data_IF_111447413673
#
_entry.id   IF_111447413673
#
_cell.length_a   1.000
_cell.length_b   1.000
_cell.length_c   1.000
_cell.angle_alpha   90.00
_cell.angle_beta   90.00
_cell.angle_gamma   90.00
#
_symmetry.space_group_name_H-M   'P 1'
#
loop_
_entity.id
_entity.type
_entity.pdbx_description
1 polymer ?
#
# COMPACT_ATOMS: atom_id res chain seq x y z
N UNK A 1 -1.44 36.16 -1.82
CA UNK A 1 -0.79 35.77 -1.50
C UNK A 1 -1.11 34.26 -2.47
N UNK A 2 -2.12 33.73 -2.66
CA UNK A 2 -3.01 32.38 -3.73
C UNK A 2 -2.31 33.24 -5.03
N UNK A 3 -3.22 34.20 -5.34
CA UNK A 3 -3.20 35.10 -6.57
C UNK A 3 -1.70 34.79 -7.39
N UNK A 4 -0.86 35.05 -6.29
CA UNK A 4 1.06 35.58 -6.88
C UNK A 4 1.44 34.03 -6.91
N UNK A 5 0.81 33.42 -6.15
CA UNK A 5 1.08 31.48 -6.73
C UNK A 5 0.89 31.21 -8.06
N UNK A 6 -0.65 31.45 -8.15
CA UNK A 6 -1.17 31.13 -9.36
C UNK A 6 -0.90 31.71 -10.56
N UNK A 7 -0.86 32.78 -10.35
CA UNK A 7 -0.31 34.20 -11.09
C UNK A 7 1.50 33.39 -12.01
N UNK A 8 2.41 33.26 -10.74
CA UNK A 8 3.41 32.48 -11.34
C UNK A 8 3.54 31.62 -12.41
N UNK A 9 2.81 30.71 -12.19
CA UNK A 9 2.59 29.31 -13.01
C UNK A 9 3.09 29.96 -14.67
N UNK A 10 3.83 29.16 -15.25
CA UNK A 10 4.43 29.06 -16.63
C UNK A 10 3.36 28.40 -17.76
N UNK A 11 3.13 28.70 -18.78
CA UNK A 11 2.55 27.71 -19.75
C UNK A 11 3.43 26.20 -20.47
N UNK A 12 5.11 26.57 -20.04
CA UNK A 12 5.96 25.77 -19.91
C UNK A 12 6.44 25.03 -18.64
N UNK A 13 5.27 25.27 -17.56
CA UNK A 13 5.93 24.60 -16.75
C UNK A 13 5.58 23.08 -16.18
N UNK A 14 6.29 21.95 -15.99
CA UNK A 14 6.63 20.90 -15.61
C UNK A 14 6.15 20.54 -14.47
N UNK A 15 6.27 21.23 -13.46
CA UNK A 15 6.25 20.89 -11.59
C UNK A 15 5.41 21.82 -11.26
N UNK A 16 4.10 21.80 -10.74
CA UNK A 16 3.55 22.74 -10.17
C UNK A 16 3.28 21.83 -8.29
N UNK A 17 3.81 22.92 -7.70
CA UNK A 17 3.63 22.75 -6.48
C UNK A 17 2.72 23.72 -5.73
N UNK A 18 1.50 23.30 -5.08
CA UNK A 18 0.73 24.49 -4.57
C UNK A 18 0.08 24.05 -2.99
N UNK A 19 0.23 24.59 -2.34
CA UNK A 19 -0.20 24.99 -1.20
C UNK A 19 -1.46 26.01 -0.53
N UNK A 20 -2.56 25.70 -0.70
CA UNK A 20 -3.51 27.01 -0.61
C UNK A 20 -4.83 26.60 0.44
N UNK A 21 -4.34 28.37 1.75
CA UNK A 21 -5.28 28.07 2.79
C UNK A 21 -6.64 28.56 2.26
N UNK A 22 -7.63 28.13 1.94
CA UNK A 22 -8.90 28.33 1.85
C UNK A 22 -9.16 28.76 0.27
N UNK A 23 -10.10 28.09 -0.51
CA UNK A 23 -9.98 27.77 -2.21
C UNK A 23 -11.41 28.95 -2.70
N UNK A 24 -11.66 30.25 -3.02
CA UNK A 24 -13.05 30.84 -3.19
C UNK A 24 -13.23 29.78 -4.56
N UNK A 25 -14.11 29.85 -4.94
CA UNK A 25 -14.77 29.64 -6.19
C UNK A 25 -14.07 30.36 -7.29
N UNK A 26 -14.10 32.00 -7.27
CA UNK A 26 -13.03 32.49 -8.04
C UNK A 26 -11.51 32.36 -8.41
N UNK A 27 -10.49 31.72 -6.95
CA UNK A 27 -9.53 31.38 -6.84
C UNK A 27 -9.76 30.25 -7.48
N UNK A 28 -10.65 29.02 -7.58
CA UNK A 28 -10.53 28.03 -8.13
C UNK A 28 -10.57 27.99 -9.71
N UNK A 29 -11.42 28.80 -10.17
CA UNK A 29 -11.83 29.23 -11.53
C UNK A 29 -10.39 29.94 -11.94
N UNK A 30 -9.62 30.07 -11.43
CA UNK A 30 -8.68 31.07 -11.96
C UNK A 30 -7.31 29.92 -11.77
N UNK A 31 -6.89 29.24 -11.07
CA UNK A 31 -6.10 28.02 -11.02
C UNK A 31 -6.66 27.06 -12.55
N UNK A 32 -7.87 26.69 -12.41
CA UNK A 32 -8.45 25.53 -13.75
C UNK A 32 -7.82 26.56 -14.95
N UNK A 33 -8.28 28.02 -15.15
CA UNK A 33 -7.67 28.65 -16.55
C UNK A 33 -6.33 28.05 -16.30
N UNK A 34 -5.39 28.46 -15.44
CA UNK A 34 -3.98 28.66 -15.55
C UNK A 34 -3.75 27.62 -15.88
N UNK A 35 -4.17 26.07 -14.93
CA UNK A 35 -4.13 24.83 -15.38
C UNK A 35 -3.90 24.16 -16.63
N UNK A 36 -5.31 24.72 -17.11
CA UNK A 36 -5.44 24.28 -18.71
C UNK A 36 -4.40 24.87 -19.84
N UNK A 37 -3.76 25.91 -19.14
CA UNK A 37 -2.96 26.66 -20.34
C UNK A 37 -1.28 25.81 -20.27
N UNK A 38 -0.88 25.10 -19.47
CA UNK A 38 0.55 24.39 -19.11
C UNK A 38 0.05 22.80 -19.62
N UNK A 39 0.64 22.53 -21.12
CA UNK A 39 0.45 21.32 -21.82
C UNK A 39 1.56 20.35 -21.10
N UNK A 40 3.04 20.68 -20.83
CA UNK A 40 4.01 20.25 -20.43
C UNK A 40 3.97 19.41 -18.68
N UNK A 41 2.96 19.59 -18.13
CA UNK A 41 2.89 18.90 -16.66
C UNK A 41 3.02 17.64 -16.55
N UNK A 42 4.05 17.17 -15.86
CA UNK A 42 4.37 16.01 -15.33
C UNK A 42 4.42 15.61 -13.95
N UNK A 43 4.26 17.06 -12.90
CA UNK A 43 3.79 16.76 -11.68
C UNK A 43 3.15 17.67 -11.03
N UNK A 44 1.84 17.36 -10.50
CA UNK A 44 1.18 17.87 -9.50
C UNK A 44 1.40 17.25 -8.20
N UNK A 45 1.45 18.42 -7.78
CA UNK A 45 1.58 18.27 -6.09
C UNK A 45 0.84 19.52 -5.52
N UNK A 46 -0.60 19.23 -4.80
CA UNK A 46 -1.38 20.13 -4.67
C UNK A 46 -2.12 19.42 -3.05
N UNK A 47 -2.43 20.80 -2.36
CA UNK A 47 -2.63 20.88 -0.47
C UNK A 47 -3.72 22.09 -1.18
N UNK A 48 -4.91 21.63 -0.48
CA UNK A 48 -6.44 22.29 -0.69
C UNK A 48 -6.89 21.78 0.51
N UNK A 49 -6.47 20.50 1.23
CA UNK A 49 -7.30 20.56 2.47
C UNK A 49 -7.29 22.01 3.27
N UNK A 50 -8.71 21.34 3.79
CA UNK A 50 -9.52 22.31 5.17
C UNK A 50 -9.68 23.69 4.18
N UNK A 51 -10.11 23.77 3.15
CA UNK A 51 -10.26 24.76 2.00
C UNK A 51 -11.61 25.18 2.02
N UNK A 52 -12.28 24.34 2.81
CA UNK A 52 -14.40 24.66 2.89
C UNK A 52 -14.39 24.35 0.87
N UNK A 53 -14.34 23.53 0.55
CA UNK A 53 -14.29 23.27 -0.58
C UNK A 53 -15.68 22.87 -1.14
N UNK A 54 -16.81 24.40 -2.06
CA UNK A 54 -17.95 23.70 -2.46
C UNK A 54 -17.71 22.74 -3.86
N UNK A 55 -18.88 22.59 -3.75
CA UNK A 55 -19.35 21.69 -5.68
C UNK A 55 -18.64 22.67 -6.42
N UNK A 56 -18.62 23.77 -6.46
CA UNK A 56 -18.44 24.57 -7.66
C UNK A 56 -16.93 24.60 -7.50
N UNK A 57 -15.92 24.83 -6.62
CA UNK A 57 -14.64 24.88 -6.55
C UNK A 57 -14.39 23.85 -6.78
N UNK A 58 -14.49 22.42 -6.48
CA UNK A 58 -14.15 21.07 -6.61
C UNK A 58 -14.02 21.02 -8.03
N UNK A 59 -15.53 21.69 -9.07
CA UNK A 59 -15.87 21.05 -10.61
C UNK A 59 -14.71 21.56 -10.77
N UNK A 60 -14.06 23.36 -10.70
CA UNK A 60 -13.08 24.07 -11.07
C UNK A 60 -11.73 23.30 -11.26
N UNK A 61 -11.37 22.83 -10.20
CA UNK A 61 -10.39 22.41 -9.84
C UNK A 61 -10.26 21.07 -10.71
N UNK A 62 -11.09 20.41 -10.69
CA UNK A 62 -10.96 18.99 -11.43
C UNK A 62 -10.83 19.53 -13.26
N UNK A 63 -11.86 20.97 -13.36
CA UNK A 63 -11.94 20.73 -14.96
C UNK A 63 -10.16 21.28 -15.26
N UNK A 64 -9.73 22.04 -14.32
CA UNK A 64 -8.15 22.24 -14.32
C UNK A 64 -6.84 21.03 -14.16
N UNK A 65 -7.56 20.31 -13.72
CA UNK A 65 -6.76 18.66 -13.55
C UNK A 65 -7.01 17.69 -14.93
N UNK A 66 -7.71 17.80 -15.53
CA UNK A 66 -8.14 17.21 -16.89
C UNK A 66 -7.37 17.37 -18.03
N UNK A 67 -6.86 16.55 -18.67
CA UNK A 67 -6.37 16.38 -19.97
C UNK A 67 -4.44 16.43 -20.01
N UNK A 68 -3.98 16.35 -18.79
CA UNK A 68 -2.35 16.30 -18.63
C UNK A 68 -2.20 15.31 -18.42
N UNK A 69 -2.24 14.91 -20.38
CA UNK A 69 -1.44 13.38 -20.24
C UNK A 69 -0.03 13.20 -20.36
N UNK A 70 0.62 14.02 -20.14
CA UNK A 70 2.37 13.84 -19.61
C UNK A 70 2.17 13.68 -17.94
N UNK A 71 1.37 13.62 -17.05
CA UNK A 71 1.08 13.89 -15.92
C UNK A 71 1.54 12.39 -15.18
N UNK A 72 2.72 12.39 -14.79
CA UNK A 72 3.49 11.08 -13.93
C UNK A 72 3.43 10.59 -12.86
N UNK A 73 3.08 11.75 -11.99
CA UNK A 73 3.31 12.03 -10.55
C UNK A 73 1.68 13.27 -10.11
N UNK A 74 0.67 12.32 -9.62
CA UNK A 74 0.02 13.45 -9.00
C UNK A 74 0.17 12.92 -7.30
N UNK A 75 -0.03 14.35 -6.54
CA UNK A 75 -0.33 14.32 -5.47
C UNK A 75 -1.29 15.55 -4.88
N UNK A 76 -2.51 14.54 -4.80
CA UNK A 76 -3.54 15.66 -4.06
C UNK A 76 -3.81 15.08 -2.74
N UNK A 77 -4.20 16.85 -1.51
CA UNK A 77 -4.65 16.73 -0.66
C UNK A 77 -5.96 17.21 -0.64
N UNK A 78 -7.03 16.71 -0.53
CA UNK A 78 -8.22 17.35 -0.19
C UNK A 78 -8.68 17.33 1.04
N UNK A 79 -8.45 16.46 1.62
CA UNK A 79 -8.89 16.15 3.27
C UNK A 79 -9.76 17.38 4.31
N UNK A 80 -10.46 17.14 5.27
CA UNK A 80 -11.44 18.15 5.75
C UNK A 80 -12.18 18.67 4.88
N UNK A 81 -12.19 18.64 3.33
CA UNK A 81 -13.15 19.26 2.51
C UNK A 81 -15.04 18.66 2.83
N UNK A 82 -16.16 18.63 3.57
CA UNK A 82 -16.77 18.20 3.39
C UNK A 82 -17.73 18.14 2.25
N UNK A 83 -18.29 17.18 1.44
CA UNK A 83 -18.86 17.06 -0.29
C UNK A 83 -20.03 15.94 -0.18
N UNK A 84 -20.76 16.20 -0.67
CA UNK A 84 -21.68 15.34 -1.28
C UNK A 84 -21.29 14.55 -1.91
N UNK A 85 -22.05 13.22 -2.57
CA UNK A 85 -21.55 11.80 -3.43
C UNK A 85 -21.14 12.83 -4.80
N UNK A 86 -22.44 13.94 -4.85
CA UNK A 86 -22.22 13.97 -6.62
C UNK A 86 -21.11 14.98 -6.95
N UNK A 87 -20.23 15.66 -5.86
CA UNK A 87 -19.53 16.97 -6.61
C UNK A 87 -18.11 16.02 -6.87
N UNK A 88 -18.19 14.63 -6.32
CA UNK A 88 -16.81 14.21 -7.06
C UNK A 88 -17.02 13.34 -8.30
N UNK A 89 -18.17 13.27 -9.24
CA UNK A 89 -18.60 13.21 -10.32
C UNK A 89 -17.42 14.28 -11.48
N UNK A 90 -16.88 15.21 -10.89
CA UNK A 90 -16.16 16.29 -11.60
C UNK A 90 -14.56 15.36 -11.69
N UNK A 91 -14.69 15.52 -10.58
CA UNK A 91 -13.27 14.95 -10.12
C UNK A 91 -13.01 13.50 -10.98
N UNK A 92 -13.98 12.88 -10.58
CA UNK A 92 -13.93 10.89 -11.38
C UNK A 92 -13.72 11.26 -12.77
N UNK A 93 -14.28 12.56 -13.26
CA UNK A 93 -13.96 12.29 -15.13
C UNK A 93 -12.52 13.49 -14.90
N UNK A 94 -12.44 13.87 -14.33
CA UNK A 94 -10.73 14.26 -14.19
C UNK A 94 -9.54 13.47 -14.66
N UNK A 95 -9.82 12.70 -13.38
CA UNK A 95 -8.72 11.60 -12.92
C UNK A 95 -8.62 9.93 -13.83
N UNK A 96 -10.11 10.11 -14.66
CA UNK A 96 -9.96 9.02 -15.72
C UNK A 96 -9.28 9.40 -16.88
N UNK A 97 -8.21 10.37 -17.09
CA UNK A 97 -7.71 10.32 -18.15
C UNK A 97 -6.18 10.03 -17.77
N UNK A 98 -5.72 9.83 -16.65
CA UNK A 98 -4.89 9.33 -16.46
C UNK A 98 -3.68 8.16 -16.16
N UNK A 99 -3.55 7.56 -17.70
CA UNK A 99 -2.75 6.41 -17.82
C UNK A 99 -1.75 6.36 -17.68
N UNK A 100 -0.92 7.71 -17.67
CA UNK A 100 0.65 7.41 -17.57
C UNK A 100 0.98 7.66 -15.84
N UNK A 101 0.40 7.61 -15.14
CA UNK A 101 0.34 7.69 -13.17
C UNK A 101 1.75 6.83 -12.74
N UNK A 102 2.72 6.92 -12.60
CA UNK A 102 3.54 6.19 -11.64
C UNK A 102 3.33 6.66 -10.41
N UNK A 103 3.16 7.58 -9.81
CA UNK A 103 3.16 7.72 -8.47
C UNK A 103 1.80 8.70 -8.00
N UNK A 104 1.04 8.21 -7.58
CA UNK A 104 -0.42 8.61 -6.94
C UNK A 104 -0.40 8.55 -5.74
N UNK A 105 -1.10 9.56 -5.11
CA UNK A 105 -1.44 9.74 -3.72
C UNK A 105 -2.52 11.22 -4.24
N UNK A 106 -3.65 10.19 -3.33
CA UNK A 106 -4.87 11.09 -3.33
C UNK A 106 -5.40 10.84 -1.77
N UNK A 107 -5.20 11.81 -1.14
CA UNK A 107 -5.74 12.04 0.47
C UNK A 107 -7.39 12.61 0.58
N UNK A 108 -7.91 11.54 0.82
CA UNK A 108 -9.34 12.14 1.42
C UNK A 108 -9.99 12.19 2.42
N UNK A 109 -9.23 12.17 3.55
CA UNK A 109 -9.56 11.86 5.46
C UNK A 109 -10.57 13.04 5.39
N UNK A 110 -11.67 12.67 6.11
CA UNK A 110 -12.92 13.55 6.82
C UNK A 110 -13.00 14.02 5.39
N UNK A 111 -13.72 13.27 4.26
CA UNK A 111 -14.43 14.01 3.08
C UNK A 111 -15.77 13.71 2.60
N UNK A 112 -16.01 13.00 3.63
CA UNK A 112 -17.78 12.73 3.73
C UNK A 112 -17.54 11.15 2.23
N UNK A 113 -16.74 10.51 2.20
CA UNK A 113 -16.67 9.89 1.35
C UNK A 113 -17.91 8.48 1.77
N UNK A 114 -18.55 8.28 1.18
CA UNK A 114 -19.88 7.10 0.93
C UNK A 114 -19.48 6.07 -0.26
N UNK A 115 -20.15 4.95 -0.01
CA UNK A 115 -20.33 4.11 -1.42
C UNK A 115 -20.40 4.88 -2.96
N UNK A 116 -21.43 6.12 -3.02
CA UNK A 116 -21.61 6.95 -4.34
C UNK A 116 -20.56 7.51 -4.75
N UNK A 117 -19.82 8.28 -3.27
CA UNK A 117 -18.98 9.20 -3.76
C UNK A 117 -17.89 8.35 -4.36
N UNK A 118 -17.22 7.00 -3.63
CA UNK A 118 -16.19 6.59 -4.15
C UNK A 118 -16.76 5.73 -5.67
N UNK A 119 -17.95 5.36 -6.16
CA UNK A 119 -17.79 5.04 -7.54
C UNK A 119 -18.35 6.15 -8.41
N UNK A 120 -18.12 7.83 -7.67
CA UNK A 120 -17.55 9.02 -8.64
C UNK A 120 -16.85 9.00 -8.88
N UNK A 121 -15.49 8.90 -8.17
CA UNK A 121 -14.40 8.83 -7.94
C UNK A 121 -14.38 8.20 -9.16
N UNK A 122 -14.36 6.72 -9.22
CA UNK A 122 -13.95 5.60 -10.26
C UNK A 122 -14.55 6.26 -11.73
N UNK A 123 -15.43 7.27 -11.63
CA UNK A 123 -16.25 7.32 -12.77
C UNK A 123 -16.80 5.74 -13.84
N UNK A 124 -17.54 5.56 -12.98
CA UNK A 124 -17.86 3.98 -13.41
C UNK A 124 -19.43 4.14 -12.98
N UNK A 125 -20.18 3.04 -14.29
CA UNK A 125 -21.69 2.87 -14.35
C UNK A 125 -21.57 1.88 -13.20
N UNK A 126 -21.10 0.51 -13.26
CA UNK A 126 -21.09 -0.61 -12.80
C UNK A 126 -20.07 -1.23 -11.75
N UNK A 127 -20.17 -1.81 -10.49
CA UNK A 127 -18.78 -2.09 -9.82
C UNK A 127 -18.22 -3.74 -10.73
N UNK A 128 -18.99 -3.79 -11.54
CA UNK A 128 -18.12 -4.98 -13.03
C UNK A 128 -17.65 -4.37 -14.19
N UNK A 129 -17.74 -3.00 -14.11
CA UNK A 129 -16.74 -2.31 -15.17
C UNK A 129 -15.50 -2.33 -15.08
N UNK A 130 -14.66 -2.64 -15.81
CA UNK A 130 -13.03 -3.15 -16.11
C UNK A 130 -12.48 -1.69 -16.19
N UNK A 131 -11.86 -1.31 -14.98
CA UNK A 131 -10.89 -0.08 -14.71
C UNK A 131 -9.88 -0.29 -14.95
N UNK A 132 -8.75 0.26 -16.26
CA UNK A 132 -7.49 0.64 -15.88
C UNK A 132 -6.98 2.07 -15.34
N UNK A 133 -7.20 2.62 -14.93
CA UNK A 133 -7.04 4.09 -13.98
C UNK A 133 -5.60 4.41 -13.65
N UNK A 134 -5.14 3.48 -13.14
CA UNK A 134 -3.66 3.33 -12.45
C UNK A 134 -2.70 2.68 -12.92
N UNK A 135 -3.09 1.94 -14.18
CA UNK A 135 -2.69 0.46 -14.31
C UNK A 135 -0.71 0.35 -14.58
N UNK A 136 -0.38 2.03 -14.77
CA UNK A 136 1.35 1.97 -14.65
C UNK A 136 1.72 2.60 -13.24
N UNK A 137 0.82 2.99 -12.30
CA UNK A 137 1.05 3.12 -11.37
C UNK A 137 1.94 2.20 -10.36
N UNK A 138 3.04 2.56 -9.98
CA UNK A 138 4.27 1.79 -9.44
C UNK A 138 3.97 2.20 -7.32
N UNK A 139 4.03 3.38 -7.45
CA UNK A 139 3.19 4.00 -6.08
C UNK A 139 2.13 4.48 -5.91
N UNK A 140 1.06 4.22 -4.92
CA UNK A 140 0.01 4.49 -4.61
C UNK A 140 -0.40 4.28 -3.17
N UNK A 141 -0.92 5.77 -2.96
CA UNK A 141 -1.29 5.99 -1.37
C UNK A 141 -2.46 6.24 -1.60
N UNK A 142 -3.19 5.98 -0.73
CA UNK A 142 -4.84 6.46 -0.62
C UNK A 142 -4.67 6.93 0.91
N UNK A 143 -5.20 7.67 1.18
CA UNK A 143 -6.21 8.23 2.62
C UNK A 143 -7.19 8.39 2.41
N UNK A 144 -7.93 7.59 2.89
CA UNK A 144 -9.70 7.74 2.77
C UNK A 144 -9.74 7.32 4.70
N UNK A 145 -9.17 8.00 5.45
CA UNK A 145 -9.45 8.20 6.76
C UNK A 145 -10.80 9.11 7.00
N UNK A 146 -11.58 8.20 8.62
CA UNK A 146 -12.69 8.73 8.80
C UNK A 146 -13.87 9.40 7.56
N UNK A 147 -14.03 8.29 6.69
CA UNK A 147 -14.99 7.97 5.86
C UNK A 147 -16.22 7.35 6.43
N UNK A 148 -17.11 7.76 5.47
CA UNK A 148 -18.95 6.41 5.69
C UNK A 148 -18.54 5.04 4.58
N UNK A 149 -17.16 4.98 4.07
CA UNK A 149 -17.13 3.78 3.05
C UNK A 149 -17.61 2.49 3.30
N UNK A 150 -18.44 1.95 4.33
CA UNK A 150 -18.67 1.10 5.06
C UNK A 150 -18.36 -0.24 4.20
N UNK A 151 -19.26 -1.36 4.35
CA UNK A 151 -18.95 -2.88 3.24
C UNK A 151 -18.98 -2.55 2.14
N UNK A 152 -20.09 -1.73 1.66
CA UNK A 152 -20.68 -2.10 0.37
C UNK A 152 -20.21 -1.17 -0.42
N UNK A 153 -19.40 0.50 -0.10
CA UNK A 153 -18.38 1.22 -0.62
C UNK A 153 -17.11 0.31 -0.59
N UNK A 154 -16.63 -0.69 -0.06
CA UNK A 154 -15.31 -1.07 -0.12
C UNK A 154 -15.39 -1.87 -1.37
N UNK A 155 -16.25 -2.23 -2.31
CA UNK A 155 -16.09 -3.06 -3.27
C UNK A 155 -15.08 -1.98 -4.57
N UNK A 156 -15.47 -0.48 -4.14
CA UNK A 156 -14.77 0.34 -5.31
C UNK A 156 -13.34 0.75 -4.95
N UNK A 157 -13.30 0.55 -3.18
CA UNK A 157 -11.83 0.66 -3.45
C UNK A 157 -11.02 -0.55 -3.50
N UNK A 158 -11.39 -2.03 -3.41
CA UNK A 158 -11.26 -3.21 -4.51
C UNK A 158 -10.79 -2.83 -5.66
N UNK A 159 -11.63 -2.02 -6.51
CA UNK A 159 -11.51 -1.61 -7.46
C UNK A 159 -10.23 -0.80 -8.02
N UNK A 160 -10.38 0.14 -7.09
CA UNK A 160 -9.06 0.90 -7.30
C UNK A 160 -7.44 0.35 -7.42
N UNK A 161 -8.03 -0.73 -6.71
CA UNK A 161 -6.53 -1.33 -6.10
C UNK A 161 -6.02 -2.70 -7.68
N UNK A 162 -7.57 -2.86 -8.13
CA UNK A 162 -7.21 -3.78 -8.92
C UNK A 162 -6.53 -3.25 -10.29
N UNK A 163 -7.26 -2.01 -10.39
CA UNK A 163 -6.56 -1.41 -11.51
C UNK A 163 -5.14 -0.92 -11.35
N UNK A 164 -4.20 -1.28 -10.54
CA UNK A 164 -3.32 -0.42 -10.58
C UNK A 164 -2.16 -1.77 -10.57
N UNK A 165 -1.95 -2.38 -11.63
CA UNK A 165 -1.41 -3.47 -11.93
C UNK A 165 0.00 -3.46 -11.73
N UNK A 166 0.77 -2.44 -11.54
CA UNK A 166 2.48 -2.28 -11.94
C UNK A 166 2.84 -1.58 -10.51
N UNK A 167 1.75 -1.97 -9.23
CA UNK A 167 2.36 -1.35 -8.22
C UNK A 167 3.15 -1.96 -6.97
N UNK A 168 4.19 -1.75 -6.80
CA UNK A 168 5.37 -1.95 -6.13
C UNK A 168 5.14 -2.31 -4.89
N UNK A 169 4.32 -0.81 -4.10
CA UNK A 169 4.20 0.11 -2.95
C UNK A 169 2.92 0.51 -2.85
N UNK A 170 2.46 0.03 -1.72
CA UNK A 170 1.01 0.68 -1.52
C UNK A 170 1.12 1.12 -0.01
N UNK A 171 0.44 2.77 0.62
CA UNK A 171 0.02 3.14 1.26
C UNK A 171 -1.17 3.23 1.57
N UNK A 172 -2.32 3.11 2.63
CA UNK A 172 -3.53 2.55 2.56
C UNK A 172 -4.05 3.00 3.92
N UNK A 173 -4.63 4.27 3.64
CA UNK A 173 -5.05 4.61 5.21
C UNK A 173 -6.54 4.41 5.34
N UNK A 174 -7.26 3.50 6.33
CA UNK A 174 -9.04 3.35 5.87
C UNK A 174 -9.55 3.64 7.68
N UNK A 175 -8.42 3.95 8.79
CA UNK A 175 -8.88 4.23 10.30
C UNK A 175 -10.79 4.78 10.23
N UNK A 176 -11.38 4.05 11.00
CA UNK A 176 -12.92 4.28 11.06
C UNK A 176 -13.50 4.85 10.50
N UNK A 177 -13.66 3.65 9.37
CA UNK A 177 -14.50 3.63 7.78
C UNK A 177 -15.72 2.88 8.05
N UNK A 178 -16.42 2.37 9.08
CA UNK A 178 -17.31 1.12 9.36
C UNK A 178 -16.84 0.08 8.19
N UNK A 179 -15.86 -0.61 8.13
CA UNK A 179 -15.90 -1.89 6.78
C UNK A 179 -16.35 -2.78 7.32
N UNK A 180 -16.07 -3.13 8.44
CA UNK A 180 -16.65 -5.06 8.72
C UNK A 180 -15.63 -5.59 8.31
N UNK A 181 -16.18 -7.14 8.34
CA UNK A 181 -15.45 -8.16 7.64
C UNK A 181 -15.67 -8.23 6.21
N UNK A 182 -17.09 -8.14 5.37
CA UNK A 182 -16.94 -7.91 4.31
C UNK A 182 -15.85 -6.93 3.76
N UNK A 183 -16.06 -5.84 4.35
CA UNK A 183 -15.02 -4.79 3.86
C UNK A 183 -13.65 -5.04 4.22
N UNK A 184 -13.44 -6.08 4.86
CA UNK A 184 -11.90 -6.00 5.23
C UNK A 184 -11.29 -7.17 3.99
N UNK A 185 -12.28 -8.29 3.65
CA UNK A 185 -12.19 -8.84 3.04
C UNK A 185 -11.76 -8.64 1.25
N UNK A 186 -13.06 -7.41 1.11
CA UNK A 186 -12.78 -6.82 -0.24
C UNK A 186 -11.03 -6.11 -0.68
N UNK A 187 -11.24 -5.43 0.53
CA UNK A 187 -9.57 -4.24 0.54
C UNK A 187 -8.65 -5.51 0.54
N UNK A 188 -8.79 -6.69 1.24
CA UNK A 188 -7.80 -7.98 0.95
C UNK A 188 -7.80 -8.55 -0.64
N UNK A 189 -8.48 -8.64 -0.88
CA UNK A 189 -9.01 -9.32 -2.37
C UNK A 189 -8.15 -8.52 -3.00
N UNK A 190 -8.62 -6.74 -3.26
CA UNK A 190 -7.56 -5.89 -4.23
C UNK A 190 -6.23 -5.94 -4.15
N UNK A 191 -5.46 -6.27 -2.71
CA UNK A 191 -4.40 -6.76 -2.17
C UNK A 191 -3.88 -7.52 -3.36
N UNK A 192 -4.61 -8.84 -3.30
CA UNK A 192 -4.26 -10.01 -3.36
C UNK A 192 -4.09 -9.67 -4.71
N UNK A 193 -4.42 -9.24 -6.32
CA UNK A 193 -4.55 -9.25 -7.13
C UNK A 193 -3.42 -8.51 -7.44
N UNK A 194 -2.65 -7.97 -6.55
CA UNK A 194 -1.37 -7.54 -6.96
C UNK A 194 -0.15 -7.97 -7.04
N UNK A 195 -0.22 -9.42 -6.88
CA UNK A 195 0.42 -10.61 -6.33
C UNK A 195 1.98 -10.67 -7.36
N UNK A 196 2.13 -10.07 -8.52
CA UNK A 196 3.25 -10.25 -8.84
C UNK A 196 3.95 -9.24 -8.70
N UNK A 197 4.14 -7.95 -8.25
CA UNK A 197 4.75 -6.66 -7.98
C UNK A 197 4.83 -6.60 -6.73
N UNK A 198 3.99 -6.27 -6.01
CA UNK A 198 3.61 -5.81 -4.56
C UNK A 198 4.76 -5.90 -3.50
N UNK A 199 5.95 -5.74 -3.32
CA UNK A 199 6.68 -5.28 -2.19
C UNK A 199 6.68 -4.76 -0.80
N UNK A 200 5.95 -3.29 -1.26
CA UNK A 200 6.04 -2.92 0.21
C UNK A 200 4.27 -2.67 0.44
N UNK A 201 3.32 -2.61 1.65
CA UNK A 201 2.22 -2.96 1.99
C UNK A 201 2.37 -2.40 3.34
N UNK A 202 1.97 -1.05 3.15
CA UNK A 202 1.49 0.00 4.48
C UNK A 202 -0.25 -0.11 4.81
N UNK A 203 -0.68 -0.70 5.68
CA UNK A 203 -2.05 -0.31 5.68
C UNK A 203 -2.85 -0.28 7.21
N UNK A 204 -3.69 0.72 6.91
CA UNK A 204 -3.99 0.67 8.51
C UNK A 204 -5.84 0.69 8.37
N UNK A 205 -6.42 -0.66 9.11
CA UNK A 205 -7.82 -0.87 8.72
C UNK A 205 -8.28 -0.65 10.62
N UNK A 206 -7.58 0.36 11.30
CA UNK A 206 -7.81 0.59 12.86
C UNK A 206 -9.08 0.97 13.02
N UNK A 207 -10.06 0.47 13.50
CA UNK A 207 -11.44 0.90 14.17
C UNK A 207 -12.36 0.70 13.20
N UNK A 208 -12.78 -0.50 12.22
CA UNK A 208 -13.45 -1.12 11.41
C UNK A 208 -14.56 -1.78 11.81
N UNK A 209 -14.77 -2.11 13.45
CA UNK A 209 -15.59 -3.17 13.50
C UNK A 209 -15.12 -4.58 12.99
N UNK A 210 -13.90 -4.61 12.21
CA UNK A 210 -13.70 -5.97 11.95
C UNK A 210 -13.36 -7.43 12.64
N UNK A 211 -14.11 -8.40 13.08
CA UNK A 211 -14.49 -9.65 13.41
C UNK A 211 -12.79 -10.28 13.33
N UNK A 212 -13.05 -11.61 14.14
CA UNK A 212 -11.83 -12.54 13.89
C UNK A 212 -12.43 -13.45 12.33
N UNK A 213 -13.71 -12.91 11.58
CA UNK A 213 -13.92 -13.79 10.48
C UNK A 213 -13.63 -12.70 9.01
N UNK A 214 -13.39 -11.15 9.38
CA UNK A 214 -13.06 -10.80 8.37
C UNK A 214 -11.54 -10.31 8.30
N UNK A 215 -10.79 -10.73 9.84
CA UNK A 215 -9.51 -10.40 9.61
C UNK A 215 -8.67 -12.06 8.68
N UNK A 216 -9.14 -12.55 9.24
CA UNK A 216 -9.41 -14.48 8.48
C UNK A 216 -9.13 -14.20 7.02
N UNK A 217 -9.81 -13.10 6.81
CA UNK A 217 -10.39 -13.19 5.19
C UNK A 217 -9.82 -12.22 4.55
N UNK A 218 -9.10 -11.16 4.95
CA UNK A 218 -8.25 -10.27 4.76
C UNK A 218 -6.88 -10.79 4.36
N UNK A 219 -6.08 -11.44 5.72
CA UNK A 219 -5.04 -12.47 5.61
C UNK A 219 -4.92 -13.43 4.79
N UNK A 220 -5.97 -14.48 4.30
CA UNK A 220 -6.04 -15.12 3.01
C UNK A 220 -6.38 -14.76 2.43
N UNK A 221 -6.34 -13.42 2.03
CA UNK A 221 -6.32 -12.77 0.86
C UNK A 221 -4.70 -12.21 0.18
N UNK A 222 -4.66 -11.48 1.38
CA UNK A 222 -2.81 -10.52 1.29
C UNK A 222 -1.85 -12.25 0.76
N UNK A 223 -2.13 -12.95 1.33
CA UNK A 223 -1.14 -14.81 1.16
C UNK A 223 -0.66 -14.50 -0.98
N UNK A 224 -1.56 -14.10 -1.07
CA UNK A 224 -1.38 -14.02 -2.71
C UNK A 224 -0.48 -12.76 -3.29
N UNK A 225 -0.16 -12.02 -2.44
CA UNK A 225 1.00 -11.13 -2.93
C UNK A 225 2.70 -12.37 -2.12
N UNK A 226 2.82 -13.13 -3.00
CA UNK A 226 4.18 -13.83 -2.82
C UNK A 226 5.60 -13.25 -2.65
N UNK A 227 5.77 -11.49 -3.55
CA UNK A 227 6.60 -11.08 -3.41
C UNK A 227 6.80 -9.93 -2.69
N UNK A 228 6.11 -10.17 -1.48
CA UNK A 228 5.89 -9.25 -0.67
C UNK A 228 7.10 -9.47 0.62
N UNK A 229 7.81 -8.09 0.74
CA UNK A 229 8.92 -8.37 1.42
C UNK A 229 8.92 -6.89 2.81
N UNK A 230 8.40 -6.06 2.61
CA UNK A 230 8.01 -5.14 4.31
C UNK A 230 5.90 -5.24 4.28
N UNK A 231 5.92 -5.48 5.29
CA UNK A 231 4.20 -5.52 5.77
C UNK A 231 4.03 -4.68 7.06
N UNK A 232 3.53 -3.56 6.95
CA UNK A 232 2.77 -2.81 8.30
C UNK A 232 1.40 -3.05 8.28
N UNK A 233 0.62 -3.45 9.11
CA UNK A 233 -0.49 -3.40 9.26
C UNK A 233 -1.11 -3.08 10.44
N UNK A 234 -1.64 -1.84 10.54
CA UNK A 234 -2.81 -1.65 11.19
C UNK A 234 -4.00 -2.22 11.73
N UNK A 235 -4.46 -2.99 12.22
CA UNK A 235 -5.94 -3.70 12.90
C UNK A 235 -6.46 -3.56 14.01
N UNK A 236 -5.72 -2.21 15.02
CA UNK A 236 -6.31 -2.01 16.11
C UNK A 236 -7.59 -1.55 16.09
N UNK A 237 -8.45 -2.03 17.38
CA UNK A 237 -9.83 -1.28 18.11
C UNK A 237 -10.67 -2.19 16.60
N UNK A 238 -10.36 -3.38 17.01
CA UNK A 238 -11.24 -4.51 15.85
C UNK A 238 -11.64 -5.32 16.68
N UNK A 239 -12.60 -6.35 16.52
CA UNK A 239 -13.04 -7.70 17.31
C UNK A 239 -11.99 -8.76 16.71
N UNK A 240 -10.77 -9.14 16.83
CA UNK A 240 -9.78 -9.88 16.63
C UNK A 240 -10.21 -11.29 16.83
N UNK A 241 -10.01 -11.34 18.35
CA UNK A 241 -9.86 -12.46 19.36
C UNK A 241 -9.10 -12.94 18.83
N UNK A 242 -8.76 -14.18 20.04
CA UNK A 242 -7.33 -15.13 19.52
C UNK A 242 -7.69 -15.86 18.15
N UNK A 243 -8.65 -16.58 17.85
CA UNK A 243 -8.53 -16.99 16.38
C UNK A 243 -8.29 -16.20 15.12
N UNK A 244 -8.68 -14.98 15.26
CA UNK A 244 -8.01 -13.57 14.60
C UNK A 244 -6.73 -14.13 14.21
N UNK A 245 -5.93 -13.71 15.66
CA UNK A 245 -4.32 -13.52 15.77
C UNK A 245 -3.97 -14.72 15.01
N UNK A 246 -4.70 -15.85 15.55
CA UNK A 246 -3.77 -17.29 15.07
C UNK A 246 -4.16 -17.32 13.02
N UNK A 247 -4.96 -16.65 12.93
CA UNK A 247 -5.24 -16.68 11.55
C UNK A 247 -4.25 -15.85 10.93
N UNK A 248 -4.23 -14.33 11.38
CA UNK A 248 -2.77 -13.54 11.07
C UNK A 248 -1.63 -14.40 10.61
N UNK A 249 -0.64 -15.50 11.96
CA UNK A 249 0.23 -15.89 11.84
C UNK A 249 0.46 -17.06 10.68
N UNK A 250 -0.86 -18.05 11.01
CA UNK A 250 -0.87 -19.13 9.65
C UNK A 250 -0.67 -18.55 8.59
N UNK A 251 -1.24 -17.47 8.16
CA UNK A 251 -1.30 -16.56 6.68
C UNK A 251 0.01 -15.97 6.48
N UNK A 252 0.56 -15.16 7.16
CA UNK A 252 2.04 -14.71 7.81
C UNK A 252 2.82 -15.48 7.30
N UNK A 253 2.90 -17.04 7.37
CA UNK A 253 3.84 -17.60 7.62
C UNK A 253 3.96 -18.30 6.17
N UNK A 254 3.61 -18.02 5.30
CA UNK A 254 3.17 -18.60 3.77
C UNK A 254 4.14 -17.39 2.74
N UNK A 255 4.12 -15.83 3.35
CA UNK A 255 4.81 -14.81 2.77
C UNK A 255 6.13 -15.03 3.10
N UNK A 256 6.77 -15.82 2.42
CA UNK A 256 8.21 -16.20 2.57
C UNK A 256 9.48 -15.31 2.49
N UNK A 257 8.97 -14.37 1.80
CA UNK A 257 9.91 -13.72 1.09
C UNK A 257 10.30 -11.94 2.38
N UNK A 258 8.57 -11.87 2.98
CA UNK A 258 8.98 -10.92 4.47
C UNK A 258 10.39 -10.94 5.18
N UNK A 259 10.86 -9.47 5.27
CA UNK A 259 11.64 -9.33 5.50
C UNK A 259 11.52 -7.93 6.44
N UNK A 260 10.53 -7.59 6.36
CA UNK A 260 10.19 -6.55 7.96
C UNK A 260 8.67 -6.85 8.21
N UNK A 261 8.28 -6.99 9.35
CA UNK A 261 6.61 -6.77 9.53
C UNK A 261 6.48 -5.56 10.60
N UNK A 262 5.75 -5.20 10.51
CA UNK A 262 5.22 -4.32 11.55
C UNK A 262 3.48 -4.59 12.13
N UNK A 263 3.03 -4.99 12.95
CA UNK A 263 1.39 -5.45 13.09
C UNK A 263 1.05 -4.50 14.76
N UNK A 264 0.22 -3.81 13.90
CA UNK A 264 -0.48 -2.94 15.69
C UNK A 264 -1.65 -4.18 15.52
N UNK A 265 -1.68 -4.86 17.05
CA UNK A 265 -3.23 -5.58 17.39
C UNK A 265 -3.32 -4.78 18.64
N UNK A 266 -3.07 -3.63 19.14
CA UNK A 266 -4.25 -3.11 20.06
C UNK A 266 -5.34 -2.93 20.13
N UNK A 267 -5.80 -3.12 21.19
CA UNK A 267 -7.36 -3.20 21.56
C UNK A 267 -8.27 -4.42 20.71
N UNK A 268 -7.58 -5.45 20.42
CA UNK A 268 -7.94 -6.59 20.14
C UNK A 268 -8.82 -8.01 20.39
N UNK A 269 -8.89 -7.57 21.98
CA UNK A 269 -9.22 -8.92 22.78
C UNK A 269 -8.26 -10.03 22.38
N UNK A 270 -7.35 -10.02 22.73
CA UNK A 270 -6.18 -11.13 22.13
C UNK A 270 -5.79 -11.46 23.60
N UNK A 271 -5.46 -13.09 24.16
CA UNK A 271 -4.96 -12.82 25.09
C UNK A 271 -3.40 -13.93 24.75
N UNK A 272 -2.87 -14.36 25.86
CA UNK A 272 -1.39 -14.91 25.93
C UNK A 272 -1.21 -16.21 24.70
N UNK A 273 -2.05 -16.93 24.76
CA UNK A 273 -2.33 -17.82 23.86
C UNK A 273 -2.53 -17.58 22.31
N UNK A 274 -3.17 -16.73 22.25
CA UNK A 274 -3.51 -16.36 20.75
C UNK A 274 -2.35 -15.75 19.99
N UNK A 275 -1.45 -14.71 21.14
CA UNK A 275 -0.54 -14.14 20.80
C UNK A 275 1.40 -15.05 20.75
N UNK A 276 1.54 -15.83 21.70
CA UNK A 276 2.20 -17.27 21.74
C UNK A 276 2.04 -17.85 19.96
N UNK A 277 0.95 -18.32 19.88
CA UNK A 277 0.86 -18.88 18.39
C UNK A 277 1.18 -17.86 17.33
N UNK A 278 0.85 -17.10 16.84
CA UNK A 278 1.15 -15.87 16.06
C UNK A 278 2.95 -15.73 16.36
N UNK A 279 3.02 -15.78 17.20
CA UNK A 279 5.13 -15.42 17.39
C UNK A 279 5.49 -16.97 17.02
N UNK A 280 4.86 -18.26 17.04
CA UNK A 280 5.25 -19.31 16.72
C UNK A 280 5.19 -19.57 15.53
N UNK A 281 4.35 -19.29 14.63
CA UNK A 281 4.30 -19.43 13.10
C UNK A 281 4.99 -18.52 12.59
N UNK A 282 5.30 -17.10 12.87
CA UNK A 282 6.42 -15.99 12.22
C UNK A 282 8.01 -17.09 12.02
N UNK A 283 8.04 -18.16 12.73
CA UNK A 283 9.29 -18.95 12.90
C UNK A 283 9.75 -19.22 10.89
N UNK A 284 8.72 -19.22 10.19
CA UNK A 284 8.92 -20.43 9.50
C UNK A 284 9.38 -18.92 8.48
N UNK A 285 9.50 -17.91 8.73
CA UNK A 285 9.98 -16.82 7.84
C UNK A 285 11.34 -16.20 8.11
N UNK A 286 12.13 -16.96 7.49
CA UNK A 286 14.26 -17.19 7.51
C UNK A 286 14.17 -16.04 7.44
N UNK A 287 13.78 -14.87 6.34
CA UNK A 287 14.60 -13.85 6.04
C UNK A 287 13.63 -12.55 6.90
N UNK A 288 13.19 -12.52 7.95
CA UNK A 288 12.45 -12.12 8.94
C UNK A 288 13.63 -11.06 9.73
N UNK A 289 13.96 -9.91 9.40
CA UNK A 289 14.78 -9.33 9.38
C UNK A 289 14.30 -7.88 10.99
N UNK A 290 13.27 -7.87 10.90
CA UNK A 290 12.46 -7.17 11.28
C UNK A 290 11.67 -7.12 11.73
N UNK A 291 11.02 -7.36 13.35
CA UNK A 291 9.35 -7.70 13.59
C UNK A 291 9.13 -6.25 14.86
N UNK A 292 8.29 -5.95 14.32
CA UNK A 292 7.32 -5.38 15.26
C UNK A 292 5.89 -5.04 15.81
N UNK A 293 5.24 -5.87 16.94
CA UNK A 293 4.44 -5.88 17.11
C UNK A 293 4.22 -4.91 18.10
N UNK A 294 2.88 -4.45 18.11
CA UNK A 294 2.24 -3.82 19.04
C UNK A 294 0.69 -4.77 19.69
N UNK A 295 0.84 -5.10 20.89
CA UNK A 295 -0.33 -5.41 21.54
C UNK A 295 -0.54 -4.66 23.11
N UNK A 296 -0.89 -3.36 22.68
CA UNK A 296 -0.92 -2.60 24.14
C UNK A 296 -3.02 -2.60 24.14
N UNK A 297 -3.53 -2.73 25.22
CA UNK A 297 -4.70 -2.85 25.84
C UNK A 297 -5.46 -4.32 25.51
N UNK A 298 -4.87 -5.41 25.68
CA UNK A 298 -5.28 -6.59 25.52
C UNK A 298 -4.96 -6.75 26.55
N UNK A 299 -6.04 -7.11 27.74
CA UNK A 299 -6.23 -7.98 28.76
C UNK A 299 -5.63 -8.96 29.32
N UNK A 300 -5.84 -9.59 27.99
CA UNK A 300 -5.47 -11.21 28.17
C UNK A 300 -3.55 -11.18 28.44
N UNK A 301 -2.90 -10.29 27.76
CA UNK A 301 -1.55 -10.06 27.49
C UNK A 301 -1.08 -9.67 28.77
N UNK A 302 -0.22 -10.46 29.45
CA UNK A 302 0.96 -9.84 30.65
C UNK A 302 2.39 -9.79 29.90
N UNK A 303 3.13 -8.87 30.98
CA UNK A 303 4.37 -8.70 30.69
C UNK A 303 4.93 -9.79 30.51
N UNK A 304 4.90 -11.37 31.55
CA UNK A 304 5.46 -12.40 31.38
C UNK A 304 5.19 -13.12 30.29
N UNK A 305 4.16 -13.23 29.69
CA UNK A 305 4.22 -13.42 28.00
C UNK A 305 4.66 -12.87 27.24
N UNK A 306 4.61 -11.23 27.53
CA UNK A 306 6.06 -10.45 26.33
C UNK A 306 7.10 -10.59 26.22
N UNK A 307 7.82 -10.80 27.30
CA UNK A 307 9.23 -11.75 27.87
C UNK A 307 9.33 -13.17 26.84
N UNK A 308 7.87 -13.83 26.96
CA UNK A 308 8.53 -15.75 26.41
C UNK A 308 8.87 -15.20 25.37
N UNK A 309 7.68 -14.32 24.48
CA UNK A 309 7.33 -13.90 23.21
C UNK A 309 8.57 -13.59 22.37
N UNK A 310 9.21 -12.97 23.51
CA UNK A 310 10.43 -11.85 22.93
C UNK A 310 12.15 -13.20 23.15
N UNK A 311 11.62 -13.51 24.29
CA UNK A 311 13.01 -14.89 24.45
C UNK A 311 12.99 -15.89 23.01
N UNK A 312 11.27 -16.22 23.04
CA UNK A 312 11.38 -17.06 21.55
C UNK A 312 12.01 -16.29 20.61
N UNK A 313 11.56 -15.07 20.28
CA UNK A 313 12.23 -14.25 19.32
C UNK A 313 13.26 -14.50 19.24
N UNK A 314 14.41 -13.91 19.97
CA UNK A 314 15.53 -14.11 20.16
C UNK A 314 16.54 -15.47 20.06
N UNK A 315 15.98 -16.68 20.75
CA UNK A 315 16.62 -17.56 20.75
C UNK A 315 16.43 -18.59 19.37
N UNK A 316 15.35 -17.93 18.96
CA UNK A 316 15.19 -18.83 17.37
C UNK A 316 15.64 -17.90 15.87
N UNK A 317 15.53 -17.53 15.85
CA UNK A 317 15.43 -16.27 14.88
C UNK A 317 17.09 -15.80 14.99
N UNK A 318 17.90 -16.29 14.11
CA UNK A 318 19.30 -16.12 13.95
C UNK A 318 19.58 -14.37 12.63
N UNK A 319 18.50 -14.46 12.11
CA UNK A 319 18.56 -13.61 10.92
C UNK A 319 17.92 -11.97 11.63
N UNK A 320 17.28 -12.04 12.87
CA UNK A 320 16.46 -10.93 13.13
C UNK A 320 17.28 -9.94 13.70
N UNK A 321 17.47 -8.47 12.98
CA UNK A 321 18.08 -7.30 13.18
C UNK A 321 17.43 -6.70 14.25
N UNK A 322 16.35 -6.94 14.45
CA UNK A 322 15.49 -5.58 15.20
C UNK A 322 14.30 -6.54 15.86
N UNK A 323 13.97 -6.46 16.88
CA UNK A 323 12.57 -7.23 17.42
C UNK A 323 12.31 -6.14 18.13
N UNK A 324 10.76 -5.85 18.51
CA UNK A 324 9.96 -4.66 19.55
C UNK A 324 8.76 -5.82 19.53
N UNK A 325 8.40 -5.76 20.85
CA UNK A 325 7.11 -6.40 20.72
C UNK A 325 6.87 -5.41 22.48
N UNK A 326 5.90 -4.81 22.38
CA UNK A 326 5.57 -3.70 23.15
C UNK A 326 3.97 -4.04 23.67
N UNK A 327 3.35 -3.28 24.95
CA UNK A 327 2.07 -3.17 25.55
C UNK A 327 2.27 -2.24 26.61
N UNK A 328 0.68 -1.39 26.85
CA UNK A 328 0.88 -0.88 27.98
C UNK A 328 2.15 0.00 28.76
N UNK A 329 3.12 0.99 27.88
CA UNK A 329 4.31 1.30 28.40
C UNK A 329 4.83 0.34 28.47
N UNK A 330 4.78 -1.13 28.50
CA UNK A 330 6.71 -1.83 28.66
C UNK A 330 6.81 -1.95 27.27
N UNK A 331 8.06 -2.27 27.02
CA UNK A 331 8.57 -1.86 25.62
C UNK A 331 9.91 -2.60 25.62
N UNK A 332 9.96 -3.92 24.54
CA UNK A 332 11.36 -4.46 24.44
C UNK A 332 11.70 -4.81 23.36
N UNK A 333 12.54 -4.17 23.29
CA UNK A 333 13.00 -3.83 22.19
C UNK A 333 14.80 -4.46 22.21
N UNK A 334 15.34 -4.65 20.91
CA UNK A 334 16.41 -5.12 20.82
C UNK A 334 17.20 -5.11 19.27
N UNK A 335 17.89 -4.27 19.28
CA UNK A 335 19.09 -3.81 17.91
C UNK A 335 19.91 -5.05 18.26
N UNK A 336 20.06 -5.79 17.43
CA UNK A 336 20.90 -6.82 17.15
C UNK A 336 21.99 -6.06 16.79
N UNK A 337 23.56 -5.36 17.50
CA UNK A 337 24.45 -4.81 17.04
C UNK A 337 25.21 -5.83 16.35
N UNK A 338 25.71 -5.60 14.96
CA UNK A 338 26.69 -5.77 14.10
C UNK A 338 27.44 -6.64 14.39
N UNK A 339 27.80 -7.12 15.35
CA UNK A 339 28.70 -8.07 15.80
C UNK A 339 28.60 -9.30 14.55
N UNK A 340 28.02 -9.90 14.04
CA UNK A 340 27.31 -10.79 13.03
C UNK A 340 27.71 -10.40 11.43
N UNK A 341 27.19 -8.89 10.72
CA UNK A 341 27.45 -8.00 9.95
C UNK A 341 29.22 -8.51 9.06
N UNK A 342 29.99 -9.12 9.88
CA UNK A 342 31.06 -9.41 9.46
C UNK A 342 31.22 -10.46 8.44
N UNK A 343 30.17 -11.65 9.05
CA UNK A 343 29.67 -13.08 8.44
C UNK A 343 29.23 -12.16 7.23
N UNK A 344 28.18 -11.62 6.79
CA UNK A 344 27.26 -11.01 5.48
C UNK A 344 28.28 -10.67 4.63
N UNK A 345 29.63 -9.86 5.03
CA UNK A 345 30.55 -9.64 4.10
C UNK A 345 31.05 -11.30 4.00
N UNK A 346 31.14 -12.05 3.73
CA UNK A 346 31.84 -13.53 3.55
C UNK A 346 30.79 -14.36 3.10
N UNK A 347 29.01 -14.84 3.67
CA UNK A 347 28.14 -14.73 2.58
C UNK A 347 27.55 -14.16 1.39
N UNK A 348 27.65 -12.88 1.27
CA UNK A 348 27.45 -11.98 0.19
C UNK A 348 28.24 -12.49 -0.93
N UNK A 349 29.70 -12.77 -0.37
CA UNK A 349 30.97 -13.34 -1.17
C UNK A 349 30.34 -14.57 -1.66
N UNK A 350 30.00 -15.20 -1.30
CA UNK A 350 29.89 -16.81 -1.50
C UNK A 350 28.76 -17.02 -2.26
N UNK A 351 27.71 -16.08 -2.03
CA UNK A 351 26.42 -16.07 -3.09
C UNK A 351 26.97 -15.31 -4.40
N UNK A 352 27.92 -14.27 -4.08
CA UNK A 352 28.49 -13.47 -5.51
C UNK A 352 29.47 -14.39 -6.03
N UNK A 353 29.96 -15.44 -5.46
CA UNK A 353 30.78 -16.34 -6.33
C UNK A 353 30.02 -17.84 -7.32
N UNK A 354 29.34 -17.80 -6.12
CA UNK A 354 28.37 -18.99 -6.58
C UNK A 354 27.24 -18.78 -8.01
N UNK A 355 26.56 -17.22 -8.02
CA UNK A 355 26.29 -16.56 -8.91
C UNK A 355 26.69 -16.35 -10.13
N UNK A 356 28.39 -15.94 -10.10
CA UNK A 356 29.38 -15.79 -11.02
C UNK A 356 29.37 -17.61 -11.65
N UNK A 357 29.90 -18.86 -11.05
CA UNK A 357 29.96 -19.79 -10.93
C UNK A 357 28.63 -20.58 -12.10
N UNK A 358 27.51 -20.26 -11.65
CA UNK A 358 26.17 -20.38 -13.05
C UNK A 358 25.97 -19.78 -13.61
N UNK A 359 26.76 -18.46 -13.95
CA UNK A 359 26.50 -17.56 -15.15
C UNK A 359 27.23 -18.29 -16.13
N UNK A 360 29.11 -18.75 -15.49
CA UNK A 360 29.68 -19.12 -16.16
C UNK A 360 29.32 -20.68 -16.75
N UNK A 361 28.27 -21.32 -16.62
CA UNK A 361 28.20 -22.53 -16.14
C UNK A 361 26.93 -22.34 -17.66
N UNK A 362 26.03 -21.63 -17.48
CA UNK A 362 24.81 -21.50 -18.27
C UNK A 362 24.99 -20.55 -19.71
N UNK A 363 26.75 -20.20 -19.92
CA UNK A 363 27.30 -19.41 -21.09
C UNK A 363 27.49 -20.50 -21.66
N UNK A 364 28.56 -21.84 -20.73
CA UNK A 364 28.70 -22.37 -21.46
C UNK A 364 28.18 -23.74 -22.27
N UNK A 365 26.91 -23.75 -21.90
CA UNK A 365 25.66 -24.92 -22.13
C UNK A 365 25.00 -24.19 -23.47
N UNK A 366 25.21 -22.37 -23.16
CA UNK A 366 24.73 -21.96 -24.70
C UNK A 366 25.27 -21.56 -25.90
N UNK A 367 27.06 -21.95 -25.43
CA UNK A 367 27.92 -21.90 -26.25
C UNK A 367 27.94 -23.15 -27.25
N UNK A 368 27.45 -24.24 -26.01
CA UNK A 368 27.15 -25.72 -26.58
C UNK A 368 26.07 -25.93 -27.57
N UNK A 369 25.41 -25.20 -27.37
CA UNK A 369 23.77 -25.13 -28.04
C UNK A 369 24.04 -24.66 -29.28
N UNK A 370 24.80 -23.57 -29.58
CA UNK A 370 25.35 -22.84 -30.52
C UNK A 370 25.77 -23.92 -31.40
N UNK A 371 26.76 -24.59 -30.74
CA UNK A 371 27.52 -25.58 -31.59
C UNK A 371 26.71 -26.61 -32.42
N UNK A 372 26.00 -26.96 -31.61
CA UNK A 372 25.03 -28.29 -31.91
C UNK A 372 24.33 -28.13 -32.75
N UNK A 373 23.32 -26.72 -32.52
CA UNK A 373 22.56 -26.12 -33.56
C UNK A 373 23.41 -25.65 -35.64
N UNK A 374 24.66 -25.09 -34.82
CA UNK A 374 25.44 -25.05 -36.23
C UNK A 374 26.13 -26.72 -36.93
N UNK A 375 25.80 -27.41 -35.98
CA UNK A 375 26.12 -28.63 -36.75
C UNK A 375 25.07 -29.84 -37.19
N UNK A 376 23.62 -29.63 -36.95
CA UNK A 376 22.40 -29.24 -37.08
C UNK A 376 22.05 -29.16 -38.94
N UNK A 377 22.55 -27.96 -38.41
CA UNK A 377 22.40 -27.13 -39.99
C UNK A 377 22.77 -27.43 -41.17
N UNK A 378 24.60 -27.57 -40.67
CA UNK A 378 25.43 -28.39 -41.99
C UNK A 378 24.98 -29.78 -41.81
N UNK A 379 24.64 -30.88 -41.39
CA UNK A 379 24.30 -31.50 -42.21
C UNK A 379 22.98 -31.73 -42.89
N UNK A 380 22.06 -30.69 -42.55
CA UNK A 380 20.87 -30.37 -42.93
C UNK A 380 20.71 -29.82 -44.69
N UNK A 381 22.08 -29.54 -44.41
CA UNK A 381 22.68 -29.06 -45.91
C UNK A 381 23.62 -29.74 -46.44
N UNK A 382 23.30 -31.02 -46.09
CA UNK A 382 24.40 -32.20 -46.90
C UNK A 382 23.62 -33.43 -47.66
N UNK A 383 22.29 -33.12 -47.18
CA UNK A 383 21.14 -34.02 -47.71
C UNK A 383 20.68 -33.52 -48.98
#
# INVERSE_FOLDING_TARGET
>A
MLESKVQNIKDHQRHIQLSISGLSNEQAYNLCHKLKGCYQIETIVMDVSDCKLTKQSLSFLSNGLEGHKKLSMLKLELSNNILDSQDWVSFGRAISSYSTIKNLELCFMSCNLDRDALKNILNISSPSDNIYLFNQAKEVTLDLQNNQIRSDGSIFVQQILESCKETELINIYLWNNYLGDMGAQRIGRGIGMLSSKLKILNINLSNNSISKEGCQLFFQAIVLAKVLEDLSVDISDNKILNKGCMSIGESLSQLLLLSSIFLNLSQTIIDEGGFIYLIQQLRSLIYLSSLSIDVQKNSGITKQSLQDCFDIMKKEYECIHTVTIQADGFCLEEQVNSYYIQNESIAQKEVNELEKYAEKKIMKEKQFLKQFQQYQQQQQSQQ
#
